data_IF_685005241812
#
_entry.id   IF_685005241812
#
_cell.length_a   1.000
_cell.length_b   1.000
_cell.length_c   1.000
_cell.angle_alpha   90.00
_cell.angle_beta   90.00
_cell.angle_gamma   90.00
#
_symmetry.space_group_name_H-M   'P 1'
#
loop_
_entity.id
_entity.type
_entity.pdbx_description
1 polymer ?
#
# COMPACT_ATOMS: atom_id res chain seq x y z
N UNK A 1 -33.52 -21.91 25.83
CA UNK A 1 -33.58 -21.45 24.46
C UNK A 1 -33.18 -20.29 24.44
N UNK A 2 -32.75 -19.65 25.13
CA UNK A 2 -31.78 -18.40 24.98
C UNK A 2 -31.54 -17.38 23.94
N UNK A 3 -32.73 -16.95 23.41
CA UNK A 3 -32.34 -16.02 22.16
C UNK A 3 -31.50 -14.57 23.08
N UNK A 4 -30.46 -14.81 22.68
CA UNK A 4 -29.34 -13.20 23.72
C UNK A 4 -28.09 -12.82 22.97
N UNK A 5 -27.81 -13.42 22.20
CA UNK A 5 -26.58 -13.01 21.31
C UNK A 5 -26.67 -12.29 19.72
N UNK A 6 -27.59 -11.50 20.20
CA UNK A 6 -27.80 -10.84 18.52
C UNK A 6 -27.48 -9.03 18.31
N UNK A 7 -26.57 -8.29 19.76
CA UNK A 7 -25.92 -6.65 19.30
C UNK A 7 -24.90 -6.78 20.31
N UNK A 8 -23.65 -7.40 19.70
CA UNK A 8 -22.36 -7.65 19.84
C UNK A 8 -21.82 -6.88 18.88
N UNK A 9 -21.65 -5.53 18.78
CA UNK A 9 -20.62 -4.77 17.32
C UNK A 9 -21.59 -4.25 16.11
N UNK A 10 -22.47 -3.50 16.44
CA UNK A 10 -23.50 -2.86 15.53
C UNK A 10 -22.93 -1.64 15.42
N UNK A 11 -21.51 -1.65 15.45
CA UNK A 11 -20.40 -0.20 15.16
C UNK A 11 -20.81 -0.44 13.65
N UNK A 12 -20.43 1.10 12.45
CA UNK A 12 -20.28 1.34 11.54
C UNK A 12 -18.75 0.96 11.16
N UNK A 13 -18.33 0.01 10.28
CA UNK A 13 -16.79 -0.50 10.02
C UNK A 13 -16.69 0.89 8.77
N UNK A 14 -15.39 2.09 9.58
CA UNK A 14 -15.09 2.77 8.65
C UNK A 14 -14.78 2.32 7.12
N UNK A 15 -14.97 3.19 6.80
CA UNK A 15 -14.70 3.16 4.44
C UNK A 15 -13.30 3.61 4.85
N UNK A 16 -12.69 3.19 3.43
CA UNK A 16 -11.60 3.32 3.29
C UNK A 16 -11.09 4.88 3.29
N UNK A 17 -11.87 5.81 2.69
CA UNK A 17 -11.70 7.03 2.44
C UNK A 17 -11.84 7.55 3.84
N UNK A 18 -12.69 7.25 4.76
CA UNK A 18 -12.11 8.07 6.35
C UNK A 18 -11.18 7.53 6.57
N UNK A 19 -10.57 6.17 6.77
CA UNK A 19 -9.52 5.82 7.25
C UNK A 19 -8.13 6.78 6.55
N UNK A 20 -8.12 6.82 5.27
CA UNK A 20 -7.01 7.51 4.60
C UNK A 20 -7.45 8.96 4.78
N UNK A 21 -8.06 9.41 4.85
CA UNK A 21 -8.06 10.73 5.77
C UNK A 21 -7.70 11.21 6.84
N UNK A 22 -8.15 10.06 8.10
CA UNK A 22 -7.81 10.09 8.92
C UNK A 22 -6.40 9.61 9.55
N UNK A 23 -5.22 9.04 8.63
CA UNK A 23 -4.13 8.79 8.61
C UNK A 23 -3.40 9.83 7.33
N UNK A 24 -3.09 9.74 6.47
CA UNK A 24 -3.15 10.85 5.61
C UNK A 24 -3.02 12.45 5.75
N UNK A 25 -4.16 12.93 6.67
CA UNK A 25 -4.14 14.18 6.88
C UNK A 25 -2.93 14.87 7.58
N UNK A 26 -2.36 14.18 8.78
CA UNK A 26 -1.65 14.57 10.03
C UNK A 26 -0.30 14.15 9.12
N UNK A 27 0.18 13.64 7.95
CA UNK A 27 1.46 13.08 7.36
C UNK A 27 1.32 14.48 6.47
N UNK A 28 0.47 14.87 5.87
CA UNK A 28 0.55 15.83 4.96
C UNK A 28 0.57 17.84 5.49
N UNK A 29 -0.50 17.76 6.26
CA UNK A 29 -0.56 18.76 7.17
C UNK A 29 1.32 19.76 7.34
N UNK A 30 2.58 19.56 7.32
CA UNK A 30 3.70 19.89 7.81
C UNK A 30 4.22 19.93 6.63
N UNK A 31 3.60 19.34 5.22
CA UNK A 31 4.18 19.15 4.37
C UNK A 31 3.95 20.42 3.54
N UNK A 32 5.00 21.05 2.60
CA UNK A 32 5.13 22.20 1.76
C UNK A 32 5.68 21.98 0.35
N UNK A 33 5.05 22.36 -0.65
CA UNK A 33 5.24 22.77 -2.27
C UNK A 33 5.51 21.03 -2.76
N UNK A 34 6.97 20.39 -3.27
CA UNK A 34 6.83 19.29 -3.99
C UNK A 34 6.64 17.99 -3.04
N UNK A 35 6.83 18.13 -1.94
CA UNK A 35 6.73 17.22 -1.21
C UNK A 35 5.60 16.79 -0.70
N UNK A 36 4.48 17.64 -0.17
CA UNK A 36 2.85 17.55 -0.12
C UNK A 36 2.34 16.81 -1.50
N UNK A 37 2.81 17.51 -2.31
CA UNK A 37 2.20 17.28 -3.50
C UNK A 37 2.07 15.36 -4.12
N UNK A 38 3.87 15.44 -3.75
CA UNK A 38 4.16 13.68 -4.23
C UNK A 38 3.46 12.88 -3.19
N UNK A 39 3.26 13.42 -2.20
CA UNK A 39 2.55 12.40 -0.88
C UNK A 39 0.83 12.53 -1.45
N UNK A 40 0.04 13.26 -1.84
CA UNK A 40 -1.11 13.56 -2.70
C UNK A 40 -1.39 12.60 -3.61
N UNK A 41 -0.48 12.79 -4.67
CA UNK A 41 -0.26 11.95 -5.56
C UNK A 41 -0.11 10.08 -5.14
N UNK A 42 0.45 10.13 -4.33
CA UNK A 42 0.65 8.67 -3.69
C UNK A 42 -0.55 7.97 -3.00
N UNK A 43 -1.41 9.17 -2.27
CA UNK A 43 -2.93 8.95 -1.76
C UNK A 43 -3.71 8.87 -3.10
N UNK A 44 -3.81 9.35 -3.68
CA UNK A 44 -4.49 9.44 -5.02
C UNK A 44 -4.61 8.28 -5.76
N UNK A 45 -3.43 7.60 -6.14
CA UNK A 45 -2.63 6.72 -6.70
C UNK A 45 -2.76 5.20 -5.87
N UNK A 46 -3.06 5.05 -4.73
CA UNK A 46 -3.64 4.36 -3.81
C UNK A 46 -5.15 3.97 -3.95
N UNK A 47 -5.87 4.93 -3.90
CA UNK A 47 -7.43 5.13 -4.15
C UNK A 47 -7.72 4.40 -5.57
N UNK A 48 -6.68 4.96 -6.88
CA UNK A 48 -6.68 4.57 -8.16
C UNK A 48 -6.32 2.69 -8.42
N UNK A 49 -5.49 2.39 -7.34
CA UNK A 49 -5.21 1.17 -7.28
C UNK A 49 -6.09 0.28 -6.37
N UNK A 50 -7.41 0.69 -5.72
CA UNK A 50 -8.64 0.13 -4.98
C UNK A 50 -9.40 -0.33 -6.16
N UNK A 51 -9.65 1.21 -7.09
CA UNK A 51 -10.24 0.85 -8.48
C UNK A 51 -10.09 0.03 -9.03
N UNK A 52 -9.16 0.43 -9.59
CA UNK A 52 -8.39 -1.05 -10.45
C UNK A 52 -8.32 -2.24 -10.67
N UNK A 53 -8.46 -2.86 -8.97
CA UNK A 53 -7.86 -3.75 -8.42
C UNK A 53 -9.28 -4.48 -7.60
N UNK A 54 -10.52 -3.20 -7.94
CA UNK A 54 -11.76 -4.01 -7.12
C UNK A 54 -12.00 -5.61 -6.89
N UNK A 55 -11.86 -6.24 -7.62
CA UNK A 55 -12.59 -7.67 -7.99
C UNK A 55 -11.31 -8.67 -7.15
N UNK A 56 -10.30 -7.94 -7.01
CA UNK A 56 -9.08 -8.57 -5.80
C UNK A 56 -9.30 -8.04 -4.45
N UNK A 57 -9.79 -6.75 -3.95
CA UNK A 57 -9.18 -6.24 -2.71
C UNK A 57 -11.10 -6.31 -2.38
N UNK A 58 -11.97 -6.12 -2.81
CA UNK A 58 -13.18 -5.89 -1.66
C UNK A 58 -13.54 -7.23 -1.96
N UNK A 59 -14.27 -7.68 -0.86
CA UNK A 59 -15.51 -8.30 -0.36
C UNK A 59 -16.60 -9.04 -1.41
N UNK A 60 -17.39 -9.81 -1.22
CA UNK A 60 -18.40 -9.64 -2.49
C UNK A 60 -19.74 -8.89 -2.17
N UNK A 61 -19.48 -8.57 -0.68
CA UNK A 61 -21.08 -7.22 -0.46
C UNK A 61 -20.93 -6.18 -0.84
N UNK A 62 -19.50 -5.84 -0.59
CA UNK A 62 -18.98 -4.58 -1.00
C UNK A 62 -19.28 -4.50 -2.67
N UNK A 63 -18.30 -5.37 -3.20
CA UNK A 63 -18.65 -5.41 -4.54
C UNK A 63 -20.24 -5.10 -5.34
N UNK A 64 -21.09 -5.53 -4.57
CA UNK A 64 -22.73 -5.42 -4.86
C UNK A 64 -23.31 -3.48 -4.75
N UNK A 65 -22.39 -3.61 -3.34
CA UNK A 65 -22.38 -1.80 -2.95
C UNK A 65 -21.97 -1.20 -4.49
N UNK A 66 -20.67 -1.72 -4.77
CA UNK A 66 -19.49 -0.54 -6.00
C UNK A 66 -20.66 -0.76 -7.13
N UNK A 67 -21.97 -2.32 -7.68
CA UNK A 67 -22.44 -1.75 -8.88
C UNK A 67 -23.41 -1.13 -8.67
N UNK A 68 -23.79 -1.33 -7.41
CA UNK A 68 -24.87 0.41 -6.88
C UNK A 68 -24.47 1.89 -7.22
N UNK A 69 -23.21 1.95 -6.43
CA UNK A 69 -22.94 3.51 -6.49
C UNK A 69 -22.48 3.90 -7.86
N UNK A 70 -21.96 2.74 -8.90
CA UNK A 70 -21.58 3.13 -10.27
C UNK A 70 -22.87 3.74 -10.95
N UNK A 71 -23.91 3.01 -10.91
CA UNK A 71 -24.98 3.94 -11.47
C UNK A 71 -25.57 5.15 -11.05
N UNK A 72 -24.99 5.68 -9.90
CA UNK A 72 -25.33 7.23 -8.88
C UNK A 72 -23.44 8.13 -9.53
N UNK A 73 -22.69 7.66 -9.19
CA UNK A 73 -21.58 8.14 -9.19
C UNK A 73 -20.14 7.22 -9.73
N UNK A 74 -19.46 6.95 -10.65
CA UNK A 74 -19.05 6.02 -11.33
C UNK A 74 -17.60 6.26 -10.91
N UNK A 75 -17.88 7.62 -10.76
CA UNK A 75 -15.73 7.57 -10.37
C UNK A 75 -15.11 7.75 -9.10
N UNK A 76 -14.57 6.80 -8.53
CA UNK A 76 -14.18 6.50 -7.44
C UNK A 76 -14.73 5.57 -6.71
N UNK A 77 -16.08 5.21 -7.15
CA UNK A 77 -16.84 4.29 -6.55
C UNK A 77 -16.79 3.18 -5.70
N UNK A 78 -15.67 2.18 -6.36
CA UNK A 78 -14.75 1.41 -4.76
C UNK A 78 -14.02 1.47 -4.25
N UNK A 79 -13.58 2.84 -3.87
CA UNK A 79 -12.66 3.50 -3.07
C UNK A 79 -14.00 4.02 -2.15
N UNK A 80 -14.70 4.58 -2.49
CA UNK A 80 -15.74 5.34 -1.40
C UNK A 80 -16.74 4.13 -1.00
N UNK A 81 -16.80 2.35 -1.55
CA UNK A 81 -17.35 1.65 -0.65
C UNK A 81 -16.11 0.97 0.38
N UNK A 82 -15.09 0.66 -0.46
CA UNK A 82 -14.22 0.05 0.47
C UNK A 82 -14.29 -0.10 2.21
N UNK A 83 -14.37 -0.61 2.69
CA UNK A 83 -13.76 -0.90 4.27
C UNK A 83 -12.58 -0.67 4.55
N UNK A 84 -12.39 -0.72 5.66
CA UNK A 84 -10.96 -0.46 6.07
C UNK A 84 -10.37 -1.47 6.19
N UNK A 85 -10.72 -3.05 5.91
CA UNK A 85 -9.77 -3.70 5.48
C UNK A 85 -9.54 -4.26 4.14
N UNK A 86 -9.90 -3.43 3.38
CA UNK A 86 -9.52 -3.14 2.09
C UNK A 86 -8.03 -2.42 1.94
N UNK A 87 -8.17 -2.22 2.58
CA UNK A 87 -6.42 -0.74 2.64
C UNK A 87 -5.44 -2.18 3.12
N UNK A 88 -5.31 -2.87 3.94
CA UNK A 88 -4.16 -3.88 3.70
C UNK A 88 -4.15 -4.63 3.08
N UNK A 89 -5.49 -5.35 2.00
CA UNK A 89 -5.64 -6.28 0.64
C UNK A 89 -5.15 -4.94 -0.10
N UNK A 90 -5.16 -3.84 -0.08
CA UNK A 90 -4.86 -2.92 -1.69
C UNK A 90 -3.16 -2.74 -1.28
N UNK A 91 -2.37 -2.35 -0.10
CA UNK A 91 -0.76 -2.13 0.32
C UNK A 91 -0.08 -3.07 -0.68
N UNK A 92 -0.05 -4.55 -0.93
CA UNK A 92 1.06 -5.28 -1.52
C UNK A 92 0.58 -5.25 -2.75
N UNK A 93 -0.26 -4.49 -3.36
CA UNK A 93 -0.70 -4.72 -5.00
C UNK A 93 0.03 -3.00 -5.41
N UNK A 94 0.12 -2.19 -4.01
CA UNK A 94 0.12 -0.93 -4.70
C UNK A 94 1.38 -0.82 -4.43
N UNK A 95 2.05 -1.74 -3.99
CA UNK A 95 4.27 -2.00 -3.87
C UNK A 95 4.48 -2.89 -4.66
N UNK A 96 3.78 -3.75 -5.21
CA UNK A 96 4.75 -4.40 -6.49
C UNK A 96 3.94 -4.37 -7.59
N UNK A 97 2.77 -3.80 -7.95
CA UNK A 97 2.52 -3.64 -9.15
C UNK A 97 3.24 -2.31 -10.11
N UNK A 98 4.01 -1.89 -11.08
CA UNK A 98 4.59 -1.02 -11.91
C UNK A 98 4.26 0.50 -12.00
N UNK A 99 2.79 -0.34 -12.35
CA UNK A 99 1.50 0.63 -12.51
C UNK A 99 1.47 1.89 -12.06
N UNK A 100 2.06 1.26 -10.07
CA UNK A 100 2.12 2.70 -9.03
C UNK A 100 3.23 3.27 -8.62
N UNK A 101 4.29 2.78 -9.16
CA UNK A 101 5.81 2.68 -8.37
C UNK A 101 6.20 4.01 -8.66
N UNK A 102 5.54 5.06 -9.80
CA UNK A 102 5.72 6.64 -9.78
C UNK A 102 6.55 7.01 -10.65
N UNK A 103 6.68 8.12 -10.87
CA UNK A 103 7.45 8.72 -11.96
C UNK A 103 9.54 8.31 -11.68
N UNK A 104 9.82 8.53 -10.15
CA UNK A 104 11.28 8.91 -10.13
C UNK A 104 11.36 8.32 -8.51
N UNK A 105 12.66 8.16 -8.33
CA UNK A 105 13.06 7.55 -7.12
C UNK A 105 12.82 8.14 -5.68
N UNK A 106 12.07 9.71 -5.39
CA UNK A 106 11.38 9.84 -4.21
C UNK A 106 10.54 9.81 -4.25
N UNK A 107 9.37 9.59 -6.04
CA UNK A 107 7.95 9.13 -5.95
C UNK A 107 8.33 8.20 -5.41
N UNK A 108 8.79 6.86 -5.67
CA UNK A 108 8.55 5.50 -4.67
C UNK A 108 9.10 5.35 -3.77
N UNK A 109 10.21 6.01 -2.97
CA UNK A 109 10.22 6.60 -1.53
C UNK A 109 8.97 6.60 -1.22
N UNK A 110 8.37 7.74 -1.40
CA UNK A 110 7.38 8.20 -1.00
C UNK A 110 6.12 7.46 -0.82
N UNK A 111 5.73 6.36 -1.49
CA UNK A 111 4.91 5.67 -1.78
C UNK A 111 5.41 4.25 -1.06
N UNK A 112 6.87 3.93 -0.66
CA UNK A 112 7.04 2.99 0.29
C UNK A 112 7.10 3.27 1.64
N UNK A 113 7.20 4.18 1.61
CA UNK A 113 6.77 5.31 2.68
C UNK A 113 5.55 5.19 3.46
N UNK A 114 4.98 5.95 2.50
CA UNK A 114 3.19 5.51 3.02
C UNK A 114 2.46 4.68 3.20
N UNK A 115 3.29 3.38 2.45
CA UNK A 115 2.16 2.17 2.74
C UNK A 115 2.55 1.70 4.43
N UNK A 116 3.88 2.04 4.60
CA UNK A 116 4.70 1.60 6.14
C UNK A 116 3.59 2.31 7.24
N UNK A 117 3.45 3.38 6.59
CA UNK A 117 2.82 3.92 7.90
C UNK A 117 1.19 3.96 8.13
N UNK A 118 0.82 3.65 6.84
CA UNK A 118 -0.94 3.30 6.75
C UNK A 118 -0.70 2.00 7.54
N UNK A 119 0.25 0.86 7.14
CA UNK A 119 0.18 -0.39 8.20
C UNK A 119 0.29 -0.17 9.51
N UNK A 120 1.30 0.56 9.67
CA UNK A 120 1.78 0.55 11.40
C UNK A 120 0.25 1.79 12.21
N UNK A 121 -0.46 2.54 11.50
CA UNK A 121 -1.63 2.73 11.75
C UNK A 121 -2.80 2.29 11.61
N UNK A 122 -2.67 0.91 10.86
CA UNK A 122 -3.88 0.25 11.15
C UNK A 122 -3.93 -0.62 12.88
N UNK A 123 -2.63 -0.67 13.42
CA UNK A 123 -2.65 -0.81 14.57
C UNK A 123 -3.46 -0.52 16.03
N UNK A 124 -4.27 -1.50 16.17
CA UNK A 124 -5.09 -0.92 17.53
C UNK A 124 -6.17 -0.27 16.92
N UNK A 125 -6.67 -0.26 15.25
CA UNK A 125 -7.47 0.31 15.19
C UNK A 125 -8.97 -1.22 15.14
N UNK A 126 -10.15 -0.92 15.98
CA UNK A 126 -11.08 -1.76 15.98
C UNK A 126 -11.48 -2.48 15.15
N UNK A 127 -11.55 -1.92 13.48
CA UNK A 127 -12.27 -2.82 12.34
C UNK A 127 -11.15 -3.56 11.94
N UNK A 128 -10.00 -3.88 12.38
CA UNK A 128 -8.57 -4.46 12.06
C UNK A 128 -8.51 -5.95 13.35
N UNK A 129 -9.59 -7.19 13.43
CA UNK A 129 -9.52 -8.05 14.12
C UNK A 129 -8.03 -8.74 14.01
N UNK A 130 -7.65 -9.31 15.12
CA UNK A 130 -5.81 -9.48 15.34
C UNK A 130 -5.83 -11.03 13.94
N UNK A 131 -6.25 -12.13 13.92
CA UNK A 131 -6.56 -13.23 13.48
C UNK A 131 -5.90 -13.04 11.78
N UNK A 132 -7.19 -12.21 10.99
CA UNK A 132 -7.07 -11.91 9.99
C UNK A 132 -6.10 -10.66 9.64
N UNK A 133 -5.40 -10.32 10.76
CA UNK A 133 -4.84 -8.99 10.35
C UNK A 133 -3.03 -9.37 10.32
N UNK A 134 -2.78 -10.54 10.78
CA UNK A 134 -1.93 -11.15 10.85
C UNK A 134 -1.42 -11.73 9.35
N UNK A 135 -1.67 -12.16 8.69
CA UNK A 135 -1.72 -12.78 7.61
C UNK A 135 -1.75 -11.60 6.41
N UNK A 136 -2.64 -10.47 6.49
CA UNK A 136 -2.33 -9.21 5.26
C UNK A 136 -1.12 -8.42 5.98
N UNK A 137 -0.82 -8.19 7.56
CA UNK A 137 0.27 -7.66 7.78
C UNK A 137 1.81 -8.02 6.91
N UNK A 138 1.45 -9.62 7.32
CA UNK A 138 2.59 -10.05 6.84
C UNK A 138 2.86 -10.00 5.12
N UNK A 139 1.59 -10.42 4.59
CA UNK A 139 1.68 -9.47 3.26
C UNK A 139 2.40 -8.69 2.35
N UNK A 140 1.80 -6.89 3.60
CA UNK A 140 2.39 -5.52 2.69
C UNK A 140 3.89 -6.04 3.56
N UNK A 141 4.70 -6.10 4.24
CA UNK A 141 5.89 -6.01 4.82
C UNK A 141 6.57 -6.91 3.97
N UNK A 142 6.02 -8.26 3.17
CA UNK A 142 6.93 -8.73 2.36
C UNK A 142 6.75 -7.96 0.94
N UNK A 143 5.73 -7.35 0.30
CA UNK A 143 5.58 -6.38 -0.66
C UNK A 143 6.27 -5.13 -0.11
N UNK A 144 6.70 -4.69 1.03
CA UNK A 144 7.57 -3.63 1.20
C UNK A 144 8.64 -4.07 0.94
N UNK A 145 9.78 -5.20 1.63
CA UNK A 145 10.35 -5.39 1.29
C UNK A 145 11.27 -6.03 -0.15
N UNK A 146 10.10 -6.31 -0.69
CA UNK A 146 10.33 -5.79 -2.29
C UNK A 146 10.49 -4.70 -2.89
N UNK A 147 9.89 -3.81 -2.83
CA UNK A 147 9.61 -2.86 -3.34
C UNK A 147 10.77 -1.91 -2.56
N UNK A 148 11.45 -2.05 -1.78
CA UNK A 148 12.51 -1.58 -1.17
C UNK A 148 13.72 -2.02 -1.39
N UNK A 149 14.01 -3.54 -2.06
CA UNK A 149 15.01 -3.89 -2.85
C UNK A 149 14.90 -3.54 -4.00
N UNK A 150 14.08 -3.72 -5.26
CA UNK A 150 14.01 -3.00 -6.28
C UNK A 150 14.31 -1.55 -6.52
N UNK A 151 13.87 -1.07 -5.76
CA UNK A 151 14.34 0.40 -5.45
C UNK A 151 15.80 0.74 -4.78
N UNK A 152 16.61 0.37 -4.77
CA UNK A 152 18.27 -0.03 -4.34
C UNK A 152 18.86 -0.76 -4.98
N UNK A 153 17.80 -1.91 -6.14
CA UNK A 153 18.72 -2.17 -7.22
C UNK A 153 18.98 -1.31 -8.52
N UNK A 154 17.63 -0.44 -8.72
CA UNK A 154 17.40 0.27 -9.58
C UNK A 154 18.43 1.45 -9.77
N UNK A 155 18.35 1.96 -8.02
CA UNK A 155 19.23 3.12 -8.13
C UNK A 155 21.30 2.41 -8.11
N UNK A 156 21.32 1.06 -8.08
CA UNK A 156 22.82 1.04 -8.25
C UNK A 156 22.94 0.31 -9.60
N UNK A 157 21.97 -0.28 -10.30
CA UNK A 157 22.29 -0.13 -11.85
C UNK A 157 22.40 1.18 -12.41
N UNK A 158 21.62 2.04 -12.21
CA UNK A 158 21.86 3.58 -12.75
C UNK A 158 22.90 4.02 -12.29
N UNK A 159 23.57 4.01 -10.94
CA UNK A 159 25.20 4.28 -10.57
C UNK A 159 26.33 3.42 -11.31
N UNK A 160 26.12 1.98 -11.78
CA UNK A 160 27.13 1.24 -12.61
C UNK A 160 26.96 1.55 -13.91
N UNK A 161 26.05 1.98 -14.42
CA UNK A 161 25.75 3.07 -15.62
C UNK A 161 26.36 4.06 -16.21
N UNK A 162 26.31 5.13 -14.86
CA UNK A 162 27.02 6.45 -15.33
C UNK A 162 28.89 6.26 -14.61
N UNK A 163 29.07 5.18 -14.18
CA UNK A 163 30.69 5.34 -13.52
C UNK A 163 30.86 4.31 -14.25
N UNK A 164 32.52 5.16 -14.47
CA UNK A 164 34.04 4.64 -14.70
C UNK A 164 34.22 3.15 -14.84
N UNK A 165 34.31 2.29 -16.29
CA UNK A 165 34.57 1.05 -16.35
C UNK A 165 35.33 0.56 -15.09
N UNK A 166 36.35 1.52 -14.97
CA UNK A 166 37.53 1.10 -13.58
C UNK A 166 36.54 0.88 -12.52
N UNK A 167 35.73 1.86 -12.17
CA UNK A 167 35.08 1.76 -10.96
C UNK A 167 33.76 0.81 -10.64
N UNK A 168 33.38 -0.02 -12.27
CA UNK A 168 32.35 -1.02 -12.23
C UNK A 168 32.26 -2.33 -11.00
N UNK A 169 33.98 -2.57 -10.86
CA UNK A 169 34.19 -3.98 -10.78
C UNK A 169 33.71 -3.75 -8.99
N UNK A 170 33.87 -2.94 -8.40
CA UNK A 170 33.09 -2.81 -6.81
C UNK A 170 31.91 -2.46 -6.78
N UNK A 171 31.27 -1.96 -7.59
CA UNK A 171 29.81 -1.93 -7.47
C UNK A 171 29.19 -3.08 -8.15
N UNK A 172 29.84 -4.11 -8.96
CA UNK A 172 29.30 -5.34 -9.15
C UNK A 172 29.23 -6.28 -7.81
N UNK A 173 30.04 -6.25 -7.37
CA UNK A 173 30.11 -6.92 -6.31
C UNK A 173 28.75 -6.56 -4.57
N UNK A 174 29.00 -5.67 -4.80
CA UNK A 174 27.86 -5.06 -4.00
C UNK A 174 26.46 -4.91 -4.53
N UNK A 175 26.15 -5.38 -6.03
CA UNK A 175 25.10 -6.00 -6.40
C UNK A 175 24.56 -7.61 -5.93
N UNK A 176 25.75 -8.32 -6.31
CA UNK A 176 25.48 -9.89 -6.07
C UNK A 176 25.34 -9.84 -4.68
N UNK A 177 25.65 -8.88 -3.68
CA UNK A 177 25.46 -8.82 -2.36
C UNK A 177 24.13 -8.83 -1.78
N UNK A 178 23.46 -7.70 -2.20
CA UNK A 178 21.82 -7.32 -2.73
C UNK A 178 20.81 -8.27 -3.14
N UNK A 179 21.34 -9.38 -3.99
CA UNK A 179 20.65 -9.97 -4.66
C UNK A 179 20.61 -11.54 -3.18
N UNK A 180 22.02 -11.73 -3.14
CA UNK A 180 22.02 -13.14 -1.91
C UNK A 180 21.15 -12.21 -0.68
N UNK A 181 21.28 -11.29 0.17
CA UNK A 181 20.24 -11.00 0.62
C UNK A 181 18.60 -10.88 0.90
N UNK A 182 18.33 -10.89 -0.50
CA UNK A 182 17.00 -10.72 -0.42
C UNK A 182 16.38 -12.07 -1.19
N UNK A 183 17.43 -13.27 -1.24
CA UNK A 183 16.80 -14.41 -1.45
C UNK A 183 15.75 -14.90 -0.57
N UNK A 184 14.44 -14.99 -0.30
CA UNK A 184 13.48 -15.40 0.54
C UNK A 184 14.44 -16.70 1.15
N UNK A 185 14.67 -16.63 2.61
CA UNK A 185 14.57 -18.18 3.21
C UNK A 185 12.92 -18.64 3.36
N UNK A 186 13.39 -19.73 2.04
CA UNK A 186 12.16 -20.63 2.05
C UNK A 186 12.17 -21.14 3.45
N UNK A 187 10.94 -20.99 4.29
CA UNK A 187 10.86 -22.08 5.26
C UNK A 187 11.25 -23.36 5.13
#
# INVERSE_FOLDING_TARGET
MTAEHLHEDDRPVRRLDEVLHALVDPLVEPLHGRRRRRLEDAEDALRRCVEVNAGRILTLPELRLVELEVQLDPVGAAARIATAPALLRALPRFLDDADWEGEDDEDRRVRIRLALELLEATDGLPEFPADEVDAQRNAVLAAWRRARWRLRRDQHERRLAETDPAQRAWLQIELDSLDALSKPQDP
#
